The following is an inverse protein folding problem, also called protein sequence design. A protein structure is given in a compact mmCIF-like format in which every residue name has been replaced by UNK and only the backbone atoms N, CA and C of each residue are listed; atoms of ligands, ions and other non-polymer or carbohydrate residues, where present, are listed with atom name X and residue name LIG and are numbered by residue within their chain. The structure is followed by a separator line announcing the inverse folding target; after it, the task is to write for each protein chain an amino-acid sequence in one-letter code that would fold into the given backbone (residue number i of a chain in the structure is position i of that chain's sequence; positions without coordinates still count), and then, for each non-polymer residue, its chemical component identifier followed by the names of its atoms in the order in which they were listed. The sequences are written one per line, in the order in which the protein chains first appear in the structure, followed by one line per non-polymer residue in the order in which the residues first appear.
data_IF_382256505967
#
_entry.id   IF_382256505967
#
_cell.length_a   1.000
_cell.length_b   1.000
_cell.length_c   1.000
_cell.angle_alpha   90.00
_cell.angle_beta   90.00
_cell.angle_gamma   90.00
#
_symmetry.space_group_name_H-M   'P 1'
#
loop_
_entity.id
_entity.type
_entity.pdbx_description
1 polymer ?
#
# COMPACT_ATOMS: atom_id res chain seq x y z
N UNK A 1 -51.73 -59.50 -0.29
CA UNK A 1 -50.91 -58.28 -0.44
C UNK A 1 -49.64 -58.29 -0.01
N UNK A 2 -48.84 -57.96 -0.84
CA UNK A 2 -47.21 -57.88 -0.05
C UNK A 2 -47.22 -57.18 0.76
N UNK A 3 -46.19 -56.74 2.07
CA UNK A 3 -46.41 -55.50 2.31
C UNK A 3 -45.59 -54.21 1.59
N UNK A 4 -46.11 -52.96 1.23
CA UNK A 4 -45.20 -51.94 0.30
C UNK A 4 -43.92 -51.70 0.65
N UNK A 5 -43.08 -51.51 0.29
CA UNK A 5 -42.06 -51.39 0.26
C UNK A 5 -41.73 -49.88 0.93
N UNK A 6 -41.25 -49.91 2.08
CA UNK A 6 -40.53 -48.69 2.29
C UNK A 6 -39.60 -48.22 1.43
N UNK A 7 -39.42 -47.41 0.51
CA UNK A 7 -38.58 -46.66 -0.33
C UNK A 7 -37.81 -45.75 0.73
N UNK A 8 -36.76 -46.48 1.15
CA UNK A 8 -35.71 -45.17 2.00
C UNK A 8 -35.39 -43.79 1.07
N UNK A 9 -35.88 -42.93 1.42
CA UNK A 9 -35.82 -41.93 0.76
C UNK A 9 -33.83 -41.40 0.89
N UNK A 10 -33.15 -42.56 0.41
CA UNK A 10 -31.95 -42.01 0.69
C UNK A 10 -31.35 -40.74 -0.13
N UNK A 11 -30.89 -39.47 0.81
CA UNK A 11 -30.58 -38.33 0.12
C UNK A 11 -29.41 -38.30 -0.24
N UNK A 12 -30.10 -37.67 -2.01
CA UNK A 12 -29.17 -38.02 -3.11
C UNK A 12 -27.41 -37.32 -2.69
N UNK A 13 -26.43 -37.72 -3.33
CA UNK A 13 -25.12 -37.46 -3.63
C UNK A 13 -24.69 -36.25 -4.27
N UNK A 14 -24.83 -35.34 -3.30
CA UNK A 14 -24.82 -33.61 -4.09
C UNK A 14 -23.28 -33.90 -4.40
N UNK A 15 -23.26 -33.40 -5.87
CA UNK A 15 -21.98 -32.76 -6.64
C UNK A 15 -21.27 -32.30 -6.04
N UNK A 16 -20.10 -31.74 -6.35
CA UNK A 16 -18.96 -31.07 -5.81
C UNK A 16 -19.07 -29.38 -6.08
N UNK A 17 -18.68 -28.61 -4.89
CA UNK A 17 -19.11 -27.05 -5.11
C UNK A 17 -18.40 -26.55 -7.05
N UNK A 18 -19.21 -25.91 -7.04
CA UNK A 18 -18.73 -24.69 -8.14
C UNK A 18 -18.10 -23.85 -7.94
N UNK A 19 -16.85 -23.81 -8.92
CA UNK A 19 -15.89 -22.51 -8.05
C UNK A 19 -16.33 -21.52 -8.87
N UNK A 20 -16.43 -20.54 -8.60
CA UNK A 20 -16.93 -18.98 -9.09
C UNK A 20 -15.47 -18.06 -9.37
N UNK A 21 -15.71 -16.78 -8.84
CA UNK A 21 -14.76 -15.71 -8.96
C UNK A 21 -13.55 -16.69 -7.51
N UNK A 22 -12.43 -16.07 -8.27
CA UNK A 22 -11.23 -16.64 -7.33
C UNK A 22 -10.58 -15.22 -6.94
N UNK A 23 -10.46 -15.17 -6.14
CA UNK A 23 -9.34 -13.66 -5.63
C UNK A 23 -8.28 -14.21 -5.02
N UNK A 24 -7.86 -13.24 -3.97
CA UNK A 24 -5.86 -13.73 -3.22
C UNK A 24 -6.63 -13.51 -1.66
N UNK A 25 -8.09 -13.42 -1.72
CA UNK A 25 -8.11 -13.70 0.05
C UNK A 25 -9.66 -13.68 -0.31
N UNK A 26 -10.59 -14.47 -1.63
CA UNK A 26 -11.32 -15.19 -1.46
C UNK A 26 -11.67 -15.72 -2.26
N UNK A 27 -12.77 -16.62 -1.69
CA UNK A 27 -13.00 -18.22 -3.36
C UNK A 27 -14.63 -18.30 -2.84
N UNK A 28 -15.50 -17.86 -4.20
CA UNK A 28 -17.18 -18.26 -4.28
C UNK A 28 -17.09 -19.41 -4.76
N UNK A 29 -18.10 -19.78 -4.17
CA UNK A 29 -18.27 -21.23 -4.34
C UNK A 29 -19.95 -21.22 -4.50
N UNK A 30 -20.40 -21.90 -5.27
CA UNK A 30 -21.84 -22.15 -5.64
C UNK A 30 -22.05 -23.56 -5.50
N UNK A 31 -23.36 -24.11 -5.67
CA UNK A 31 -23.75 -25.34 -6.01
C UNK A 31 -25.98 -25.59 -6.60
N UNK A 32 -25.72 -26.02 -7.42
CA UNK A 32 -26.83 -26.72 -8.13
C UNK A 32 -27.09 -27.82 -7.68
N UNK A 33 -28.19 -27.25 -6.65
CA UNK A 33 -28.61 -29.29 -6.68
C UNK A 33 -30.04 -29.85 -7.68
N UNK A 34 -29.31 -29.60 -9.11
CA UNK A 34 -29.89 -29.55 -10.27
C UNK A 34 -30.99 -30.72 -10.53
N UNK A 35 -31.95 -31.62 -9.35
CA UNK A 35 -32.54 -32.33 -9.28
C UNK A 35 -33.20 -32.77 -8.15
N UNK A 36 -33.24 -32.09 -7.12
CA UNK A 36 -34.35 -32.37 -5.79
C UNK A 36 -34.74 -31.08 -5.28
N UNK A 37 -36.78 -31.33 -5.41
CA UNK A 37 -37.48 -30.48 -4.53
C UNK A 37 -37.01 -29.31 -4.59
N UNK A 38 -38.25 -28.68 -5.28
CA UNK A 38 -39.00 -27.44 -5.29
C UNK A 38 -38.98 -27.25 -3.99
N UNK A 39 -38.21 -26.35 -2.85
CA UNK A 39 -38.13 -25.56 -1.65
C UNK A 39 -40.01 -25.30 -1.46
N UNK A 40 -40.52 -26.17 -0.95
CA UNK A 40 -42.12 -26.67 -0.75
C UNK A 40 -42.54 -26.71 0.48
N UNK A 41 -43.25 -25.69 1.09
CA UNK A 41 -43.33 -26.41 2.65
C UNK A 41 -42.59 -25.69 3.41
N UNK A 42 -42.62 -25.52 5.02
CA UNK A 42 -41.63 -25.14 5.86
C UNK A 42 -40.22 -24.94 5.67
N UNK A 43 -39.66 -23.99 5.86
CA UNK A 43 -38.10 -24.45 6.37
C UNK A 43 -37.80 -24.93 7.00
N UNK A 44 -37.78 -25.71 7.91
CA UNK A 44 -37.80 -27.00 8.91
C UNK A 44 -37.40 -27.92 7.77
N UNK A 45 -38.35 -28.55 6.74
CA UNK A 45 -38.14 -29.52 5.96
C UNK A 45 -37.04 -29.63 5.00
N UNK A 46 -36.65 -27.81 4.61
CA UNK A 46 -35.34 -27.92 3.49
C UNK A 46 -33.84 -28.81 4.42
N UNK A 47 -33.53 -29.30 2.90
CA UNK A 47 -32.05 -29.86 2.67
C UNK A 47 -31.21 -28.89 3.29
N UNK A 48 -30.61 -28.43 4.44
CA UNK A 48 -29.83 -27.61 5.00
C UNK A 48 -27.80 -27.99 4.62
N UNK A 49 -27.40 -26.91 4.07
CA UNK A 49 -25.93 -27.15 3.23
C UNK A 49 -25.15 -26.47 3.96
N UNK A 50 -24.16 -27.10 4.89
CA UNK A 50 -22.77 -27.10 4.89
C UNK A 50 -21.78 -27.07 3.96
N UNK A 51 -21.03 -26.27 4.18
CA UNK A 51 -19.35 -26.16 3.57
C UNK A 51 -18.47 -26.76 4.71
N UNK A 52 -17.37 -27.82 4.22
CA UNK A 52 -16.43 -28.21 4.99
C UNK A 52 -15.36 -27.49 4.34
N UNK A 53 -14.19 -27.66 5.26
CA UNK A 53 -12.90 -27.27 4.40
C UNK A 53 -12.05 -27.82 5.09
N UNK A 54 -11.21 -28.71 4.45
CA UNK A 54 -9.92 -29.76 4.86
C UNK A 54 -9.10 -28.63 5.86
N UNK A 55 -8.74 -29.11 6.89
CA UNK A 55 -7.43 -28.91 7.50
C UNK A 55 -5.95 -29.88 6.68
N UNK A 56 -5.18 -29.12 6.19
CA UNK A 56 -4.32 -29.48 5.80
C UNK A 56 -3.28 -30.77 6.40
N UNK A 57 -3.15 -30.01 7.72
CA UNK A 57 -2.48 -31.03 8.77
C UNK A 57 -2.63 -32.07 9.78
N UNK A 58 -4.40 -32.21 10.02
CA UNK A 58 -5.05 -33.09 10.92
C UNK A 58 -5.79 -33.46 9.71
N UNK A 59 -5.90 -33.51 8.68
CA UNK A 59 -6.80 -34.47 7.39
C UNK A 59 -8.32 -34.51 8.16
N UNK A 60 -8.68 -33.55 8.48
CA UNK A 60 -9.72 -33.12 9.08
C UNK A 60 -10.57 -32.56 8.18
N UNK A 61 -11.99 -32.39 8.10
CA UNK A 61 -12.79 -31.12 7.62
C UNK A 61 -13.86 -30.61 8.50
N UNK A 62 -13.81 -29.44 8.88
CA UNK A 62 -14.30 -28.27 9.60
C UNK A 62 -15.73 -27.53 8.69
N UNK A 63 -16.28 -27.44 9.48
CA UNK A 63 -17.65 -26.70 8.67
C UNK A 63 -17.28 -25.39 8.62
N UNK A 64 -17.68 -24.84 7.84
CA UNK A 64 -17.20 -22.79 7.66
C UNK A 64 -18.33 -22.40 7.41
N UNK A 65 -19.08 -23.19 6.55
CA UNK A 65 -20.65 -22.34 6.61
C UNK A 65 -21.57 -23.63 6.82
N UNK A 66 -23.06 -22.61 6.95
CA UNK A 66 -24.60 -23.93 6.93
C UNK A 66 -25.15 -22.87 7.16
N UNK A 67 -26.05 -23.37 5.98
CA UNK A 67 -26.98 -22.12 5.49
C UNK A 67 -28.15 -23.13 4.36
N UNK A 68 -28.85 -22.25 3.97
CA UNK A 68 -29.66 -23.00 2.80
C UNK A 68 -29.21 -21.86 1.35
N UNK A 69 -28.17 -21.06 1.37
CA UNK A 69 -27.63 -20.14 0.05
C UNK A 69 -27.90 -21.45 -0.66
N UNK A 70 -27.54 -20.89 -2.00
CA UNK A 70 -27.10 -21.85 -3.12
C UNK A 70 -25.37 -21.23 -3.80
N UNK A 71 -25.02 -20.34 -2.87
CA UNK A 71 -23.40 -19.82 -3.04
C UNK A 71 -23.29 -19.27 -1.62
N UNK A 72 -21.87 -19.06 -1.59
CA UNK A 72 -21.44 -18.22 -0.39
C UNK A 72 -19.53 -18.29 -0.73
N UNK A 73 -19.45 -17.08 -0.65
CA UNK A 73 -18.27 -16.28 -0.63
C UNK A 73 -17.56 -16.95 0.55
N UNK A 74 -16.22 -17.33 0.63
CA UNK A 74 -15.14 -17.63 1.66
C UNK A 74 -14.42 -16.23 1.88
N UNK A 75 -14.39 -15.81 2.74
CA UNK A 75 -13.53 -14.44 3.04
C UNK A 75 -12.38 -14.32 4.04
N UNK A 76 -11.08 -13.62 3.75
CA UNK A 76 -10.02 -14.28 5.57
C UNK A 76 -9.08 -15.41 4.77
N UNK A 77 -9.02 -15.86 3.48
CA UNK A 77 -7.86 -16.84 2.64
C UNK A 77 -6.72 -16.40 2.71
N UNK A 78 -5.89 -17.51 2.65
CA UNK A 78 -4.30 -16.80 2.66
C UNK A 78 -4.20 -16.41 1.03
N UNK A 79 -2.94 -15.94 0.75
CA UNK A 79 -2.57 -15.85 -0.77
C UNK A 79 -2.29 -17.22 -1.59
N UNK A 80 -1.80 -17.24 -2.33
CA UNK A 80 -1.03 -18.56 -3.12
C UNK A 80 -1.07 -19.96 -2.16
N UNK A 81 -2.18 -20.06 -1.95
CA UNK A 81 -2.40 -21.52 -0.87
C UNK A 81 -3.76 -21.83 -1.37
N UNK A 82 -3.20 -23.48 -1.44
CA UNK A 82 -4.26 -24.38 -2.18
C UNK A 82 -5.61 -24.89 -0.92
N UNK A 83 -6.73 -24.56 -1.18
CA UNK A 83 -7.89 -25.04 -0.33
C UNK A 83 -8.46 -26.21 -0.74
N UNK A 84 -9.12 -27.38 -0.22
CA UNK A 84 -9.94 -28.19 -0.53
C UNK A 84 -11.14 -28.04 0.01
N UNK A 85 -12.16 -28.63 -0.33
CA UNK A 85 -13.68 -27.74 -0.13
C UNK A 85 -14.74 -29.22 -0.55
N UNK A 86 -15.66 -29.56 0.74
CA UNK A 86 -16.70 -30.03 -0.27
C UNK A 86 -17.88 -29.56 0.91
N UNK A 87 -18.96 -30.14 0.09
CA UNK A 87 -20.60 -30.22 0.63
C UNK A 87 -20.83 -31.21 1.40
N UNK A 88 -21.54 -30.88 2.62
CA UNK A 88 -22.06 -31.66 3.59
C UNK A 88 -23.75 -31.34 2.95
N UNK A 89 -24.74 -32.55 2.63
CA UNK A 89 -26.37 -32.38 2.71
C UNK A 89 -26.91 -32.73 4.04
N UNK A 90 -27.30 -32.09 4.68
CA UNK A 90 -28.27 -32.56 6.00
C UNK A 90 -29.93 -32.70 5.66
N UNK A 91 -30.38 -33.52 6.04
CA UNK A 91 -31.98 -33.79 6.11
C UNK A 91 -32.32 -33.64 7.47
N UNK A 92 -33.66 -33.19 7.27
CA UNK A 92 -34.22 -32.74 9.14
C UNK A 92 -34.52 -33.88 9.93
N UNK A 93 -34.20 -35.04 9.41
CA UNK A 93 -34.01 -36.29 10.21
C UNK A 93 -32.76 -36.24 10.70
N UNK A 94 -31.50 -35.82 10.76
CA UNK A 94 -30.29 -36.06 10.75
C UNK A 94 -29.49 -36.74 10.10
N UNK A 95 -29.58 -37.26 9.03
CA UNK A 95 -28.74 -37.76 7.87
C UNK A 95 -28.69 -37.25 6.97
N UNK A 96 -27.14 -37.76 7.08
CA UNK A 96 -25.86 -36.28 5.72
C UNK A 96 -25.46 -37.02 4.88
N UNK A 97 -24.81 -36.32 3.93
CA UNK A 97 -24.39 -36.95 2.84
C UNK A 97 -23.59 -36.13 2.35
N UNK A 98 -22.25 -35.90 1.61
CA UNK A 98 -21.07 -35.92 1.57
C UNK A 98 -20.97 -35.88 -0.41
N UNK A 99 -20.28 -34.58 -0.52
CA UNK A 99 -19.86 -34.36 -2.20
C UNK A 99 -18.22 -35.04 -2.08
N UNK A 100 -17.84 -35.41 -3.22
CA UNK A 100 -15.94 -34.95 -3.33
C UNK A 100 -15.93 -33.72 -3.08
N UNK A 101 -14.40 -33.63 -2.64
CA UNK A 101 -13.87 -32.78 -2.46
C UNK A 101 -13.11 -32.06 -3.41
N UNK A 102 -13.30 -30.49 -3.69
CA UNK A 102 -12.93 -30.03 -4.72
C UNK A 102 -11.93 -29.04 -4.05
N UNK A 103 -10.46 -29.04 -5.20
CA UNK A 103 -9.36 -28.44 -4.64
C UNK A 103 -9.13 -26.54 -5.37
N UNK A 104 -9.05 -25.64 -4.61
CA UNK A 104 -9.05 -24.70 -5.37
C UNK A 104 -7.98 -23.70 -4.63
N UNK A 105 -6.88 -23.02 -5.63
CA UNK A 105 -5.72 -22.20 -5.09
C UNK A 105 -6.42 -20.80 -5.36
N UNK A 106 -6.24 -20.29 -4.21
CA UNK A 106 -6.25 -18.29 -4.10
C UNK A 106 -5.12 -17.79 -4.73
N UNK A 107 -5.70 -17.07 -5.51
CA UNK A 107 -4.78 -16.22 -6.34
C UNK A 107 -3.18 -15.34 -5.77
N UNK A 108 -2.51 -14.91 -6.98
CA UNK A 108 -1.40 -14.47 -6.11
C UNK A 108 -2.07 -12.94 -5.45
N UNK A 109 -1.51 -12.63 -3.92
CA UNK A 109 -1.61 -11.28 -3.95
C UNK A 109 -1.65 -9.68 -4.80
N UNK A 110 -1.95 -9.07 -5.41
CA UNK A 110 -1.98 -8.27 -6.13
C UNK A 110 -0.76 -7.23 -5.63
N UNK A 111 0.31 -6.78 -6.14
CA UNK A 111 1.37 -6.07 -5.40
C UNK A 111 0.46 -4.46 -4.52
N UNK A 112 0.70 -4.44 -3.17
CA UNK A 112 0.32 -3.45 -2.79
C UNK A 112 1.29 -2.30 -2.75
N UNK A 113 0.76 -0.87 -3.14
CA UNK A 113 1.43 -0.05 -3.12
C UNK A 113 2.18 0.37 -1.63
N UNK A 114 1.71 -0.24 -0.78
CA UNK A 114 2.55 -0.31 0.94
C UNK A 114 3.85 -0.86 0.39
N UNK A 115 3.95 -2.42 0.05
CA UNK A 115 4.76 -3.59 -0.04
C UNK A 115 6.32 -2.52 -1.21
N UNK A 116 5.52 -1.60 -1.89
CA UNK A 116 6.15 -0.48 -2.65
C UNK A 116 6.74 0.15 -2.15
N UNK A 117 6.25 0.71 -1.67
CA UNK A 117 6.55 2.01 -0.76
C UNK A 117 7.96 1.60 0.66
N UNK A 118 7.23 0.32 1.32
CA UNK A 118 8.51 -0.32 2.02
C UNK A 118 9.59 -0.61 1.65
N UNK A 119 9.53 -1.35 0.45
CA UNK A 119 10.39 -1.86 -0.59
C UNK A 119 11.59 -0.32 -1.03
N UNK A 120 11.39 0.40 -1.67
CA UNK A 120 11.79 1.73 -1.71
C UNK A 120 12.35 2.56 -0.09
N UNK A 121 11.81 2.88 0.42
CA UNK A 121 12.27 3.20 1.81
C UNK A 121 13.06 2.35 2.35
N UNK A 122 13.71 1.02 2.40
CA UNK A 122 14.58 0.11 2.85
C UNK A 122 15.77 0.14 1.53
N UNK A 123 15.60 0.78 0.47
CA UNK A 123 16.39 0.33 -0.64
C UNK A 123 16.52 -0.41 -1.09
N UNK A 124 15.75 -1.76 -1.01
CA UNK A 124 15.71 -2.75 -1.62
C UNK A 124 15.33 -3.08 -3.09
N UNK A 125 16.39 -3.06 -3.57
CA UNK A 125 16.58 -2.99 -5.44
C UNK A 125 15.64 -4.26 -5.86
N UNK A 126 16.07 -5.56 -5.19
CA UNK A 126 15.77 -6.30 -5.42
C UNK A 126 13.99 -7.07 -5.37
N UNK A 127 13.59 -6.17 -4.07
CA UNK A 127 11.96 -6.20 -4.08
C UNK A 127 11.01 -5.39 -5.09
N UNK A 128 12.23 -4.13 -4.74
CA UNK A 128 11.50 -3.68 -6.14
C UNK A 128 11.14 -4.18 -7.34
N UNK A 129 12.22 -4.27 -8.23
CA UNK A 129 12.21 -5.27 -9.16
C UNK A 129 11.00 -6.47 -9.74
N UNK A 130 11.08 -6.84 -8.71
CA UNK A 130 10.19 -8.24 -8.60
C UNK A 130 8.94 -7.37 -8.49
N UNK A 131 8.89 -6.62 -7.47
CA UNK A 131 7.28 -6.09 -7.40
C UNK A 131 6.92 -4.93 -8.66
N UNK A 132 7.68 -4.66 -9.36
CA UNK A 132 7.36 -3.42 -10.49
C UNK A 132 7.16 -4.66 -11.93
N UNK A 133 8.07 -5.86 -11.61
CA UNK A 133 7.21 -6.84 -12.59
C UNK A 133 5.92 -7.45 -12.71
N UNK A 134 5.81 -7.24 -11.40
CA UNK A 134 4.10 -7.90 -11.05
C UNK A 134 2.63 -7.06 -11.38
N UNK A 135 3.07 -6.01 -12.79
CA UNK A 135 1.96 -4.91 -13.26
C UNK A 135 1.63 -3.98 -12.67
N UNK A 136 2.65 -2.42 -11.83
CA UNK A 136 2.20 -1.70 -11.38
C UNK A 136 1.43 -0.18 -12.37
N UNK A 137 0.94 0.64 -11.40
CA UNK A 137 0.09 1.35 -12.06
C UNK A 137 1.01 2.39 -12.33
N UNK A 138 1.05 3.32 -13.60
CA UNK A 138 1.75 4.15 -13.76
C UNK A 138 1.58 5.42 -12.51
N UNK A 139 1.21 5.78 -12.11
CA UNK A 139 0.58 6.62 -10.61
C UNK A 139 1.52 6.22 -9.84
N UNK A 140 1.05 4.88 -9.30
CA UNK A 140 2.04 4.15 -8.41
C UNK A 140 3.73 4.46 -8.77
N UNK A 141 3.79 4.07 -9.92
CA UNK A 141 5.36 4.59 -9.93
C UNK A 141 5.77 5.55 -10.15
N UNK A 142 5.18 6.77 -10.08
CA UNK A 142 5.34 8.23 -10.06
C UNK A 142 6.02 8.37 -8.95
N UNK A 143 4.77 8.18 -7.54
CA UNK A 143 4.71 8.48 -6.72
C UNK A 143 6.30 7.67 -5.33
N UNK A 144 6.57 6.74 -5.92
CA UNK A 144 6.99 5.76 -5.45
C UNK A 144 8.69 6.45 -6.01
N UNK A 145 8.32 7.24 -7.71
CA UNK A 145 10.15 8.03 -7.88
C UNK A 145 10.49 8.54 -6.67
N UNK A 146 9.35 10.03 -6.60
CA UNK A 146 8.90 10.92 -5.48
C UNK A 146 10.38 10.60 -3.93
N UNK A 147 9.16 9.77 -3.59
CA UNK A 147 9.99 8.93 -2.58
C UNK A 147 11.61 8.22 -2.78
N UNK A 148 11.89 7.75 -3.82
CA UNK A 148 13.33 7.28 -4.82
C UNK A 148 14.19 8.58 -4.62
N UNK A 149 13.94 9.60 -5.17
CA UNK A 149 14.75 11.09 -5.12
C UNK A 149 14.60 11.29 -3.87
N UNK A 150 13.82 11.46 -2.63
CA UNK A 150 13.66 12.36 -1.26
C UNK A 150 15.02 11.12 -0.80
N UNK A 151 14.55 10.02 -0.66
CA UNK A 151 15.55 9.05 -0.03
C UNK A 151 17.31 8.64 -0.63
N UNK A 152 17.31 9.61 -1.85
CA UNK A 152 18.88 9.39 -2.69
C UNK A 152 19.06 7.91 -3.28
N UNK A 153 18.38 7.03 -3.43
CA UNK A 153 18.02 5.78 -4.02
C UNK A 153 18.65 5.58 -5.29
N UNK A 154 19.86 6.13 -6.03
CA UNK A 154 19.84 6.09 -7.50
C UNK A 154 19.24 5.16 -8.08
N UNK A 155 19.86 3.87 -8.17
CA UNK A 155 19.49 2.89 -8.99
C UNK A 155 17.93 2.30 -8.99
N UNK A 156 17.17 2.85 -7.89
CA UNK A 156 15.85 2.37 -8.12
C UNK A 156 14.96 3.67 -9.30
N UNK A 157 15.92 4.93 -8.85
CA UNK A 157 15.39 6.00 -9.87
C UNK A 157 15.54 5.67 -11.56
N UNK A 158 16.46 5.09 -11.63
CA UNK A 158 17.05 4.96 -13.33
C UNK A 158 15.91 4.00 -13.51
N UNK A 159 15.66 2.12 -12.60
CA UNK A 159 14.60 1.38 -13.32
C UNK A 159 13.55 1.95 -13.21
N UNK A 160 12.87 2.88 -12.10
CA UNK A 160 11.49 3.45 -12.62
C UNK A 160 11.43 4.23 -13.45
N UNK A 161 12.25 5.44 -14.04
CA UNK A 161 12.53 6.09 -15.28
C UNK A 161 12.43 4.88 -16.60
N UNK A 162 13.05 3.77 -16.58
CA UNK A 162 13.24 2.51 -17.60
C UNK A 162 11.65 2.31 -17.66
N UNK A 163 11.26 2.09 -16.58
CA UNK A 163 9.83 1.45 -16.83
C UNK A 163 8.62 2.40 -16.71
N UNK A 164 9.18 3.48 -17.26
CA UNK A 164 8.22 4.64 -17.80
C UNK A 164 7.61 5.68 -16.90
N UNK A 165 8.10 5.86 -15.41
CA UNK A 165 7.72 6.68 -14.67
C UNK A 165 8.22 8.20 -15.15
N UNK A 166 7.11 9.21 -14.96
CA UNK A 166 7.17 10.54 -15.57
C UNK A 166 7.89 11.48 -14.45
N UNK A 167 8.56 12.72 -14.78
CA UNK A 167 9.00 13.65 -13.61
C UNK A 167 8.24 14.63 -13.98
N UNK A 168 7.00 14.62 -14.53
CA UNK A 168 5.73 15.67 -14.64
C UNK A 168 4.99 15.70 -13.58
N UNK A 169 4.55 14.45 -13.15
CA UNK A 169 3.72 13.78 -12.10
C UNK A 169 4.13 15.25 -11.13
N UNK A 170 3.19 15.50 -10.24
CA UNK A 170 3.05 16.09 -8.97
C UNK A 170 2.14 15.51 -7.99
N UNK A 171 2.70 15.62 -6.60
CA UNK A 171 2.26 15.39 -5.61
C UNK A 171 0.72 16.34 -5.38
N UNK A 172 0.19 16.08 -4.22
CA UNK A 172 -1.24 16.20 -3.96
C UNK A 172 -0.68 18.18 -3.56
N UNK A 173 0.48 18.32 -3.26
CA UNK A 173 1.28 19.65 -3.13
C UNK A 173 1.77 20.53 -4.21
N UNK A 174 1.54 19.97 -5.64
CA UNK A 174 2.16 20.29 -6.63
C UNK A 174 3.55 19.95 -6.64
N UNK A 175 4.26 19.43 -6.31
CA UNK A 175 6.03 18.85 -5.88
C UNK A 175 5.91 18.17 -6.88
N UNK A 176 7.02 18.39 -7.62
CA UNK A 176 7.12 17.38 -8.57
C UNK A 176 8.52 16.68 -8.01
N UNK A 177 9.36 15.13 -8.15
CA UNK A 177 10.45 15.02 -7.89
C UNK A 177 11.94 15.14 -7.69
N UNK A 178 12.07 16.45 -8.63
CA UNK A 178 12.99 17.25 -8.30
C UNK A 178 13.04 18.12 -7.42
N UNK A 179 11.38 18.47 -6.55
CA UNK A 179 11.55 19.33 -5.21
C UNK A 179 12.10 18.41 -4.17
N UNK A 180 11.42 16.96 -4.00
CA UNK A 180 11.67 15.86 -3.31
C UNK A 180 12.79 15.24 -3.45
N UNK A 181 14.18 15.23 -4.31
CA UNK A 181 15.14 15.27 -4.13
C UNK A 181 15.72 16.62 -3.99
N UNK A 182 15.23 17.58 -4.21
CA UNK A 182 16.25 18.79 -3.18
C UNK A 182 15.67 18.91 -1.90
N UNK A 183 14.87 18.25 -0.49
CA UNK A 183 14.31 18.53 -0.06
C UNK A 183 15.21 17.05 0.56
N UNK A 184 16.03 16.22 -0.05
CA UNK A 184 16.72 15.15 0.42
C UNK A 184 17.84 15.54 0.48
N UNK A 185 18.45 16.16 -0.25
CA UNK A 185 19.52 17.02 -0.66
C UNK A 185 20.95 15.87 -1.32
N UNK A 186 20.19 14.94 -1.83
CA UNK A 186 21.50 14.20 -2.72
C UNK A 186 21.76 14.35 -4.20
N UNK A 187 22.81 15.53 -4.09
CA UNK A 187 23.49 15.90 -5.39
C UNK A 187 23.36 14.89 -6.56
N UNK A 188 23.98 13.72 -6.38
CA UNK A 188 23.98 12.58 -7.29
C UNK A 188 22.71 12.42 -7.76
N UNK A 189 21.65 12.21 -7.14
CA UNK A 189 20.70 12.42 -7.95
C UNK A 189 20.21 13.57 -8.64
N UNK A 190 19.84 14.98 -7.96
CA UNK A 190 19.97 15.55 -8.40
C UNK A 190 20.48 15.82 -9.67
N UNK A 191 21.87 16.06 -10.15
CA UNK A 191 22.67 16.54 -11.13
C UNK A 191 22.09 15.27 -12.26
N UNK A 192 21.92 13.47 -11.79
CA UNK A 192 21.32 12.71 -12.73
C UNK A 192 19.86 13.28 -13.25
N UNK A 193 19.18 13.40 -12.42
CA UNK A 193 17.94 13.96 -13.04
C UNK A 193 17.68 15.26 -13.76
N UNK A 194 18.89 15.93 -13.76
CA UNK A 194 18.94 16.96 -15.01
C UNK A 194 19.10 16.55 -15.78
N UNK A 195 20.45 15.46 -15.83
CA UNK A 195 20.90 15.11 -17.50
C UNK A 195 19.84 14.33 -17.98
N UNK A 196 18.53 13.40 -16.76
CA UNK A 196 17.82 12.99 -17.95
C UNK A 196 16.37 13.51 -18.46
N UNK A 197 16.62 15.15 -17.98
CA UNK A 197 15.69 16.53 -19.01
C UNK A 197 14.73 16.68 -18.34
N UNK A 198 14.79 16.63 -16.72
CA UNK A 198 14.23 16.88 -15.26
C UNK A 198 13.96 18.57 -15.62
N UNK A 199 12.53 18.82 -15.53
CA UNK A 199 12.46 20.43 -15.41
C UNK A 199 12.91 21.06 -14.13
N UNK A 200 14.02 21.87 -14.43
CA UNK A 200 14.61 22.74 -13.18
C UNK A 200 13.64 23.61 -12.41
N UNK A 201 12.74 24.71 -13.04
CA UNK A 201 12.17 25.59 -12.43
C UNK A 201 10.25 25.13 -12.54
N UNK A 202 10.20 23.62 -12.01
CA UNK A 202 9.12 23.42 -11.98
C UNK A 202 8.42 24.53 -10.52
N UNK A 203 7.35 24.84 -10.48
CA UNK A 203 6.83 25.51 -9.56
C UNK A 203 5.70 24.38 -8.80
N UNK A 204 5.95 24.42 -7.30
CA UNK A 204 5.00 24.17 -6.88
C UNK A 204 3.27 24.50 -6.71
N UNK A 205 2.04 23.93 -6.13
CA UNK A 205 0.89 24.85 -6.39
C UNK A 205 0.74 25.23 -5.19
N UNK A 206 1.19 25.10 -3.27
CA UNK A 206 0.75 25.89 -2.94
C UNK A 206 1.32 26.74 -2.44
N UNK A 207 2.64 27.24 -2.50
CA UNK A 207 3.66 28.66 -2.47
C UNK A 207 4.08 28.92 -3.89
N UNK A 208 3.82 28.33 -5.13
CA UNK A 208 4.82 28.46 -6.17
C UNK A 208 6.17 28.56 -6.15
N UNK A 209 6.90 27.78 -5.19
CA UNK A 209 8.20 27.77 -4.72
C UNK A 209 9.02 26.55 -5.62
N UNK A 210 10.18 27.12 -6.42
CA UNK A 210 10.94 26.58 -7.39
C UNK A 210 11.38 25.63 -6.32
N UNK A 211 12.25 24.46 -6.96
CA UNK A 211 13.36 23.61 -6.48
C UNK A 211 14.42 24.71 -6.04
N UNK A 212 14.87 25.81 -6.09
CA UNK A 212 16.13 26.40 -5.84
C UNK A 212 15.61 26.85 -4.63
N UNK A 213 14.19 27.67 -4.82
CA UNK A 213 13.86 28.43 -3.42
C UNK A 213 13.49 27.26 -2.50
N UNK A 214 12.98 25.94 -2.40
CA UNK A 214 13.21 25.33 -1.25
C UNK A 214 14.45 25.08 -0.92
N UNK A 215 15.49 25.05 -1.68
CA UNK A 215 17.02 25.21 -0.67
C UNK A 215 17.02 25.76 -0.20
N UNK A 216 16.70 27.05 -0.20
CA UNK A 216 16.93 27.83 1.20
C UNK A 216 16.18 27.64 2.24
N UNK A 217 14.92 27.71 1.90
CA UNK A 217 13.93 27.10 2.89
C UNK A 217 13.61 25.69 3.92
N UNK A 218 14.52 24.84 3.24
CA UNK A 218 14.38 23.84 3.89
C UNK A 218 15.59 22.89 4.00
N UNK A 219 16.80 22.98 3.24
CA UNK A 219 17.93 22.41 3.63
C UNK A 219 19.38 22.66 3.67
N UNK A 220 19.34 24.06 2.89
CA UNK A 220 20.39 25.29 2.88
C UNK A 220 21.70 24.70 2.63
N UNK A 221 21.35 23.81 1.25
CA UNK A 221 22.63 22.89 1.01
C UNK A 221 23.20 23.79 -0.45
N UNK A 222 24.05 24.27 -0.15
CA UNK A 222 25.03 25.10 -1.08
C UNK A 222 25.50 24.63 -2.73
N UNK A 223 25.40 22.85 -2.29
CA UNK A 223 25.83 22.54 -3.84
C UNK A 223 24.72 21.66 -4.18
N UNK A 224 23.90 21.66 -3.96
CA UNK A 224 22.22 21.41 -4.56
C UNK A 224 22.04 22.96 -5.29
N UNK A 225 22.52 24.06 -4.26
CA UNK A 225 21.65 25.52 -4.70
C UNK A 225 22.37 25.76 -6.56
N UNK A 226 24.32 25.57 -6.13
CA UNK A 226 25.07 25.41 -6.90
C UNK A 226 24.82 24.80 -8.03
N UNK A 227 23.90 23.16 -8.46
CA UNK A 227 23.70 22.42 -9.27
C UNK A 227 22.63 22.91 -10.06
N UNK A 228 22.18 23.46 -9.34
CA UNK A 228 20.67 24.08 -9.94
C UNK A 228 21.00 25.37 -10.88
N UNK A 229 21.17 26.10 -10.30
CA UNK A 229 21.87 27.50 -10.85
C UNK A 229 22.65 26.92 -12.29
N UNK A 230 23.72 26.04 -11.76
CA UNK A 230 24.62 25.81 -13.40
C UNK A 230 23.68 24.86 -14.04
N UNK A 231 22.65 24.39 -13.40
CA UNK A 231 21.20 23.86 -14.96
C UNK A 231 20.35 24.47 -15.04
N UNK A 232 20.74 25.80 -15.18
CA UNK A 232 19.87 26.66 -15.45
C UNK A 232 18.99 27.78 -14.89
N UNK A 233 18.21 26.90 -13.59
CA UNK A 233 17.59 27.58 -12.72
C UNK A 233 17.30 29.01 -12.87
N UNK A 234 16.21 29.51 -12.96
CA UNK A 234 15.98 31.02 -13.16
C UNK A 234 15.96 32.28 -11.66
N UNK A 235 17.02 32.26 -11.43
CA UNK A 235 17.29 32.98 -9.98
C UNK A 235 16.30 34.16 -9.57
N UNK A 236 15.11 34.58 -10.59
CA UNK A 236 14.65 35.63 -10.75
C UNK A 236 12.91 35.68 -10.37
N UNK A 237 12.90 34.18 -10.20
CA UNK A 237 11.68 33.43 -10.24
C UNK A 237 10.54 34.32 -9.10
N UNK A 238 9.39 34.52 -9.20
CA UNK A 238 8.56 35.00 -7.94
C UNK A 238 7.41 33.51 -7.70
N UNK A 239 7.95 33.35 -5.91
CA UNK A 239 6.92 32.76 -5.29
C UNK A 239 5.57 33.50 -5.17
N UNK A 240 4.32 32.97 -5.11
CA UNK A 240 3.08 33.46 -4.28
C UNK A 240 3.12 35.23 -3.93
N UNK A 241 3.96 35.39 -2.67
CA UNK A 241 3.89 36.56 -2.58
C UNK A 241 5.00 37.45 -3.38
N UNK A 242 5.04 37.22 -4.35
CA UNK A 242 6.54 37.71 -5.20
C UNK A 242 7.58 37.74 -5.13
N UNK A 243 8.06 37.07 -3.88
CA UNK A 243 9.19 37.09 -3.24
C UNK A 243 10.20 35.76 -4.33
N UNK A 244 11.81 36.47 -4.25
CA UNK A 244 12.71 36.02 -5.41
C UNK A 244 13.44 34.65 -4.53
N UNK A 245 14.18 33.73 -4.91
CA UNK A 245 15.14 32.34 -4.32
C UNK A 245 15.83 33.58 -3.21
N UNK A 246 16.43 34.55 -3.46
CA UNK A 246 17.76 35.50 -3.06
C UNK A 246 16.96 35.69 -1.82
N UNK A 247 15.28 36.29 -1.95
CA UNK A 247 15.05 37.44 -1.30
C UNK A 247 14.74 36.10 0.12
N UNK A 248 14.18 34.81 -0.04
CA UNK A 248 13.86 33.72 0.85
C UNK A 248 15.39 33.27 1.64
N UNK A 249 16.45 33.36 0.85
CA UNK A 249 17.60 33.23 1.82
C UNK A 249 17.83 34.27 2.80
N UNK A 250 17.84 35.79 2.37
CA UNK A 250 17.51 36.75 3.40
C UNK A 250 16.45 37.03 4.43
N UNK A 251 15.37 36.35 4.48
CA UNK A 251 14.36 36.18 5.17
C UNK A 251 14.78 35.24 6.20
N UNK A 252 14.90 34.30 5.66
CA UNK A 252 15.35 32.64 6.77
C UNK A 252 16.83 33.04 7.59
N UNK A 253 17.52 33.58 6.71
CA UNK A 253 18.64 34.37 7.89
C UNK A 253 18.84 35.89 9.22
N UNK A 254 17.27 36.25 8.71
CA UNK A 254 16.98 37.24 9.68
C UNK A 254 15.76 36.66 10.62
N UNK A 255 15.34 35.19 10.18
CA UNK A 255 14.49 34.88 11.20
C UNK A 255 15.04 33.76 12.12
N UNK A 256 16.39 33.25 11.58
CA UNK A 256 17.17 32.62 12.62
C UNK A 256 18.20 33.64 13.40
N UNK A 257 18.31 34.67 13.41
CA UNK A 257 18.60 36.01 13.34
C UNK A 257 17.70 36.13 15.01
N UNK A 258 16.76 36.51 14.95
CA UNK A 258 15.69 36.37 15.78
C UNK A 258 15.50 35.40 17.03
N UNK A 259 15.74 34.45 16.28
CA UNK A 259 15.28 33.14 16.90
C UNK A 259 16.65 33.30 18.54
N UNK A 260 17.82 33.67 17.31
CA UNK A 260 18.78 33.76 17.87
C UNK A 260 19.07 34.25 19.51
N UNK A 261 18.37 35.82 18.95
CA UNK A 261 18.34 36.82 19.44
C UNK A 261 17.65 36.10 21.28
N UNK A 262 16.43 36.15 20.76
CA UNK A 262 15.16 35.26 21.80
C UNK A 262 15.84 34.46 22.84
N UNK A 263 16.61 33.53 21.95
CA UNK A 263 17.14 32.31 23.07
C UNK A 263 18.04 32.73 23.87
N UNK A 264 19.55 34.10 23.13
CA UNK A 264 19.97 34.55 24.30
C UNK A 264 19.44 35.50 25.46
N UNK A 265 18.23 36.08 25.59
CA UNK A 265 17.58 36.87 26.35
C UNK A 265 17.35 36.12 27.88
N UNK A 266 17.40 34.88 27.90
CA UNK A 266 17.26 34.22 29.02
C UNK A 266 18.38 34.91 30.21
N UNK A 267 17.77 35.85 31.07
CA UNK A 267 19.06 36.62 31.76
C UNK A 267 19.70 34.94 32.68
N UNK A 268 20.84 35.37 33.26
CA UNK A 268 21.21 34.30 33.59
C UNK A 268 20.69 33.81 34.91
N UNK A 269 20.54 32.37 35.78
CA UNK A 269 20.02 32.22 36.75
C UNK A 269 20.94 33.17 38.01
N UNK A 270 20.20 34.23 38.57
CA UNK A 270 20.15 34.65 39.68
C UNK A 270 20.64 33.59 40.98
N UNK A 271 21.79 33.64 40.71
CA UNK A 271 22.44 32.55 42.21
C UNK A 271 22.34 33.30 43.24
N UNK A 272 21.27 33.15 43.77
CA UNK A 272 20.35 32.87 45.43
C UNK A 272 22.02 32.77 45.82
N UNK A 273 22.51 33.93 46.70
CA UNK A 273 23.27 33.46 47.89
C UNK A 273 22.43 32.54 49.14
N UNK A 274 23.27 31.53 49.21
CA UNK A 274 23.46 30.90 50.23
C UNK A 274 24.76 29.81 50.49
N UNK A 275 25.89 29.34 51.56
CA UNK A 275 26.30 28.47 52.06
C UNK A 275 27.96 29.35 51.86
N UNK A 276 28.80 29.70 52.74
CA UNK A 276 29.41 29.38 53.94
C UNK A 276 30.78 29.13 54.03
N UNK A 277 31.40 29.61 54.20
CA UNK A 277 32.23 30.39 54.24
C UNK A 277 33.03 29.37 55.50
N UNK A 278 33.80 28.56 55.23
CA UNK A 278 34.71 27.42 56.29
C UNK A 278 35.97 27.33 56.03
N UNK A 279 36.85 28.62 56.49
CA UNK A 279 38.16 28.05 56.77
C UNK A 279 39.08 26.97 56.68
N UNK A 280 40.72 27.17 56.19
CA UNK A 280 41.49 27.56 56.76
C UNK A 280 42.71 28.23 55.78
#
# INVERSE_FOLDING_TARGET
PPPSSCRKHTIPKPHPPVVGEVTHHSIQLSWDLENTAQRKGPQEQWLKISIEEEDPKLHTYGTIYTGYARQHVIEGLQPRTTYRFRLKVTSSTGECSYSPAVSVSTTREPMSGEQLHRAVSMNDVEAVLNILQGGVTVDMKSQHLMLACFSGHLDIIKYLREQGASWEVRDLGGCTALHWAVDGGHCEVIEWMINDGCQVDAKDTCLEWTPLMRVSAVTGNKDVASLLIEAGADVNVKDKDGKTPLMSVVMLLEENKRKLSENTNCPPPVLGSQAREVTK
#
